data_IF_227967992032
#
_entry.id   IF_227967992032
#
_cell.length_a   1.000
_cell.length_b   1.000
_cell.length_c   1.000
_cell.angle_alpha   90.00
_cell.angle_beta   90.00
_cell.angle_gamma   90.00
#
_symmetry.space_group_name_H-M   'P 1'
#
loop_
_entity.id
_entity.type
_entity.pdbx_description
1 polymer ?
#
# COMPACT_ATOMS: atom_id res chain seq x y z
N UNK A 1 20.61 18.60 14.29
CA UNK A 1 20.11 16.91 14.50
C UNK A 1 21.22 16.40 14.63
N UNK A 2 21.25 15.45 15.92
CA UNK A 2 22.05 14.76 16.38
C UNK A 2 22.25 13.51 15.41
N UNK A 3 23.49 13.04 15.17
CA UNK A 3 23.81 11.93 14.02
C UNK A 3 23.03 10.49 14.90
N UNK A 4 22.53 10.28 16.15
CA UNK A 4 21.81 9.20 16.36
C UNK A 4 20.60 9.17 16.43
N UNK A 5 19.87 10.52 16.37
CA UNK A 5 18.48 10.95 16.00
C UNK A 5 17.86 10.45 14.69
N UNK A 6 18.86 11.20 13.60
CA UNK A 6 18.90 10.54 12.35
C UNK A 6 18.89 9.14 11.97
N UNK A 7 19.78 8.55 12.47
CA UNK A 7 19.79 6.47 12.48
C UNK A 7 18.72 6.35 12.70
N UNK A 8 18.20 6.77 14.08
CA UNK A 8 16.50 6.04 14.56
C UNK A 8 15.84 6.43 13.89
N UNK A 9 15.89 7.58 13.41
CA UNK A 9 14.78 7.92 12.32
C UNK A 9 14.78 7.05 10.98
N UNK A 10 15.68 6.97 10.51
CA UNK A 10 16.19 6.06 9.53
C UNK A 10 15.59 4.90 9.46
N UNK A 11 15.92 4.00 10.52
CA UNK A 11 15.58 2.56 10.93
C UNK A 11 14.18 2.54 11.38
N UNK A 12 13.17 3.52 12.18
CA UNK A 12 12.06 3.44 12.00
C UNK A 12 11.54 3.39 10.85
N UNK A 13 11.60 4.15 9.74
CA UNK A 13 10.99 4.50 8.64
C UNK A 13 11.29 3.45 7.64
N UNK A 14 12.73 2.46 8.02
CA UNK A 14 13.24 1.30 7.15
C UNK A 14 11.88 0.29 7.72
N UNK A 15 12.07 0.02 8.78
CA UNK A 15 11.17 -0.75 9.51
C UNK A 15 9.68 -0.59 9.31
N UNK A 16 9.29 0.31 9.36
CA UNK A 16 7.76 0.66 8.57
C UNK A 16 7.76 0.41 7.09
N UNK A 17 8.53 0.70 6.14
CA UNK A 17 8.43 0.23 5.23
C UNK A 17 8.76 -1.27 4.52
N UNK A 18 10.18 -2.26 5.35
CA UNK A 18 9.46 -3.38 5.35
C UNK A 18 8.57 -3.77 5.68
N UNK A 19 8.01 -3.73 6.87
CA UNK A 19 6.78 -3.90 7.34
C UNK A 19 5.68 -3.75 6.44
N UNK A 20 5.29 -2.26 5.97
CA UNK A 20 4.12 -2.74 5.03
C UNK A 20 4.22 -3.01 3.84
N UNK A 21 5.66 -3.20 3.42
CA UNK A 21 5.88 -4.38 2.50
C UNK A 21 5.43 -6.09 2.56
N UNK A 22 6.22 -6.03 3.54
CA UNK A 22 6.03 -7.28 4.18
C UNK A 22 4.42 -8.13 4.18
N UNK A 23 3.95 -7.14 4.62
CA UNK A 23 2.31 -6.62 5.50
C UNK A 23 1.39 -7.54 4.39
N UNK A 24 1.49 -7.26 2.84
CA UNK A 24 0.79 -7.84 1.82
C UNK A 24 1.19 -9.27 1.30
N UNK A 25 2.51 -9.81 2.16
CA UNK A 25 3.10 -11.18 1.40
C UNK A 25 2.60 -11.75 2.58
N UNK A 26 2.24 -11.56 4.02
CA UNK A 26 1.94 -12.21 5.09
C UNK A 26 0.18 -12.45 4.70
N UNK A 27 -0.02 -11.01 4.19
CA UNK A 27 -1.81 -11.16 4.29
C UNK A 27 -2.19 -11.89 2.91
N UNK A 28 -1.22 -12.31 2.00
CA UNK A 28 -1.48 -12.62 0.61
C UNK A 28 -0.45 -13.83 0.29
N UNK A 29 0.40 -14.89 0.79
CA UNK A 29 0.80 -15.81 0.37
C UNK A 29 1.05 -16.48 -0.92
N UNK A 30 2.05 -16.54 -1.83
CA UNK A 30 2.22 -16.69 -2.90
C UNK A 30 1.43 -18.14 -3.90
N UNK A 31 0.31 -18.61 -2.93
CA UNK A 31 -0.37 -20.10 -3.77
C UNK A 31 -1.67 -20.03 -3.16
N UNK A 32 -2.52 -19.35 -2.48
CA UNK A 32 -4.05 -19.13 -2.33
C UNK A 32 -4.53 -17.54 -3.10
N UNK A 33 -5.86 -18.29 -4.23
CA UNK A 33 -6.67 -17.35 -5.01
C UNK A 33 -6.51 -16.00 -3.58
N UNK A 34 -6.40 -14.65 -4.27
CA UNK A 34 -6.03 -13.50 -3.26
C UNK A 34 -7.85 -13.51 -2.55
N UNK A 35 -7.93 -13.37 -1.24
CA UNK A 35 -9.48 -13.37 -0.51
C UNK A 35 -10.24 -12.24 -1.46
N UNK A 36 -11.51 -13.05 -1.69
CA UNK A 36 -12.77 -12.46 -2.59
C UNK A 36 -12.76 -10.56 -2.39
N UNK A 37 -12.85 -10.03 -0.74
CA UNK A 37 -12.35 -8.58 -0.71
C UNK A 37 -11.55 -8.03 -1.34
N UNK A 38 -10.25 -8.88 -1.62
CA UNK A 38 -9.32 -7.87 -2.11
C UNK A 38 -9.24 -8.24 -4.08
N UNK A 39 -9.55 -9.43 -4.44
CA UNK A 39 -9.73 -9.48 -5.38
C UNK A 39 -11.33 -8.52 -6.21
N UNK A 40 -12.68 -8.34 -5.55
CA UNK A 40 -13.42 -7.45 -5.38
C UNK A 40 -13.03 -6.04 -5.28
N UNK A 41 -12.12 -5.77 -4.69
CA UNK A 41 -11.74 -4.33 -4.33
C UNK A 41 -10.57 -4.40 -5.54
N UNK A 42 -9.90 -4.85 -6.36
CA UNK A 42 -9.25 -4.78 -7.39
C UNK A 42 -10.03 -4.49 -8.82
N UNK A 43 -11.23 -4.79 -8.84
CA UNK A 43 -12.25 -5.02 -9.68
C UNK A 43 -12.95 -4.14 -9.32
N UNK A 44 -13.44 -2.73 -8.56
CA UNK A 44 -13.98 -1.77 -8.31
C UNK A 44 -13.48 -0.43 -8.01
N UNK A 45 -11.58 -0.73 -7.67
CA UNK A 45 -11.04 0.46 -7.79
C UNK A 45 -10.67 0.96 -8.98
N UNK A 46 -11.04 0.02 -9.93
CA UNK A 46 -10.17 1.25 -11.45
C UNK A 46 -10.93 1.74 -12.01
N UNK A 47 -12.19 1.31 -11.90
CA UNK A 47 -13.59 1.89 -12.51
C UNK A 47 -13.66 3.65 -11.34
N UNK A 48 -14.09 3.22 -9.91
CA UNK A 48 -13.79 4.31 -8.95
C UNK A 48 -12.38 5.57 -9.57
N UNK A 49 -11.57 4.60 -9.92
CA UNK A 49 -10.81 6.01 -9.97
C UNK A 49 -10.83 6.42 -11.43
N UNK A 50 -10.66 5.89 -12.18
CA UNK A 50 -11.29 6.58 -13.64
C UNK A 50 -12.76 8.14 -14.02
N UNK A 51 -13.74 7.56 -12.41
CA UNK A 51 -14.46 8.39 -12.15
C UNK A 51 -13.76 9.47 -11.78
N UNK A 52 -12.82 9.54 -10.67
CA UNK A 52 -12.62 10.14 -9.57
C UNK A 52 -11.97 11.14 -11.14
N UNK A 53 -11.19 10.49 -11.91
CA UNK A 53 -10.02 11.04 -12.69
C UNK A 53 -11.15 12.17 -13.67
N UNK A 54 -12.23 11.24 -14.11
CA UNK A 54 -13.11 12.23 -15.07
C UNK A 54 -13.17 13.68 -13.71
N UNK A 55 -13.96 13.05 -12.78
CA UNK A 55 -14.05 14.69 -11.50
C UNK A 55 -13.18 15.55 -11.54
N UNK A 56 -11.72 15.02 -11.25
CA UNK A 56 -11.04 15.95 -11.46
C UNK A 56 -10.47 16.78 -12.37
N UNK A 57 -10.43 16.24 -13.52
CA UNK A 57 -10.30 16.89 -15.14
C UNK A 57 -11.21 18.19 -15.43
N UNK A 58 -12.59 17.50 -14.24
CA UNK A 58 -13.38 18.67 -15.12
C UNK A 58 -13.94 19.52 -13.89
N UNK A 59 -12.44 19.75 -12.87
CA UNK A 59 -12.56 20.83 -11.39
C UNK A 59 -11.70 21.65 -11.99
#
# INVERSE_FOLDING_TARGET
MTPLQTLLMIAAVALGAILARFLPFVLFPDGREAPPFVTFLGKVLPAAMMGLLVVYCLK
#
